data_IF_022556611862
#
_entry.id   IF_022556611862
#
_cell.length_a   1.000
_cell.length_b   1.000
_cell.length_c   1.000
_cell.angle_alpha   90.00
_cell.angle_beta   90.00
_cell.angle_gamma   90.00
#
_symmetry.space_group_name_H-M   'P 1'
#
loop_
_entity.id
_entity.type
_entity.pdbx_description
1 polymer ?
#
# COMPACT_ATOMS: atom_id res chain seq x y z
N UNK A 1 -22.20 -9.56 1.59
CA UNK A 1 -21.96 -10.64 1.73
C UNK A 1 -23.30 -11.60 1.71
N UNK A 2 -23.60 -11.55 2.82
CA UNK A 2 -24.85 -12.20 3.11
C UNK A 2 -25.98 -12.26 2.26
N UNK A 3 -26.77 -11.17 1.40
CA UNK A 3 -27.89 -10.64 1.32
C UNK A 3 -27.37 -11.46 -0.68
N UNK A 4 -25.87 -11.07 -1.20
CA UNK A 4 -25.74 -11.87 -2.60
C UNK A 4 -25.84 -13.44 -2.36
N UNK A 5 -25.14 -13.71 -1.25
CA UNK A 5 -25.11 -15.26 -0.94
C UNK A 5 -26.66 -15.78 -1.40
N UNK A 6 -27.48 -15.39 -0.70
CA UNK A 6 -28.62 -15.48 -0.44
C UNK A 6 -29.87 -15.48 -1.90
N UNK A 7 -28.88 -14.43 -2.42
CA UNK A 7 -29.62 -14.14 -3.98
C UNK A 7 -28.72 -15.10 -5.39
N UNK A 8 -27.73 -15.74 -4.65
CA UNK A 8 -27.11 -16.66 -5.81
C UNK A 8 -27.67 -18.08 -5.56
N UNK A 9 -27.79 -18.09 -4.52
CA UNK A 9 -29.05 -19.41 -4.11
C UNK A 9 -30.20 -19.61 -4.09
N UNK A 10 -30.85 -18.61 -4.30
CA UNK A 10 -31.98 -18.46 -4.49
C UNK A 10 -32.41 -18.45 -6.53
N UNK A 11 -31.48 -17.88 -7.11
CA UNK A 11 -31.60 -17.04 -8.11
C UNK A 11 -30.83 -18.35 -9.38
N UNK A 12 -29.45 -19.02 -8.70
CA UNK A 12 -28.65 -19.45 -9.82
C UNK A 12 -28.55 -21.03 -8.95
N UNK A 13 -28.63 -21.56 -7.78
CA UNK A 13 -28.62 -22.53 -7.30
C UNK A 13 -27.17 -23.03 -7.71
N UNK A 14 -25.87 -22.63 -7.10
CA UNK A 14 -24.64 -23.03 -7.16
C UNK A 14 -24.68 -24.06 -6.69
N UNK A 15 -23.35 -25.07 -6.91
CA UNK A 15 -23.17 -26.57 -6.01
C UNK A 15 -21.83 -25.55 -4.91
N UNK A 16 -21.06 -24.67 -5.29
CA UNK A 16 -20.05 -24.47 -4.30
C UNK A 16 -19.96 -22.95 -4.31
N UNK A 17 -19.75 -21.78 -3.54
CA UNK A 17 -19.46 -20.38 -3.70
C UNK A 17 -18.70 -20.11 -3.09
N UNK A 18 -17.98 -19.11 -3.81
CA UNK A 18 -16.37 -18.90 -3.88
C UNK A 18 -16.40 -17.41 -3.35
N UNK A 19 -16.01 -16.50 -2.47
CA UNK A 19 -16.02 -15.16 -2.29
C UNK A 19 -14.11 -15.47 -3.10
N UNK A 20 -14.47 -13.92 -4.03
CA UNK A 20 -12.69 -13.22 -4.05
C UNK A 20 -12.60 -12.10 -3.29
N UNK A 21 -11.73 -11.68 -2.43
CA UNK A 21 -11.98 -10.42 -1.55
C UNK A 21 -10.66 -9.89 -1.78
N UNK A 22 -10.40 -8.84 -1.00
CA UNK A 22 -9.17 -8.64 -0.85
C UNK A 22 -9.46 -7.39 0.78
N UNK A 23 -9.31 -8.22 1.95
CA UNK A 23 -9.93 -7.38 3.00
C UNK A 23 -8.95 -7.87 3.98
N UNK A 24 -7.80 -8.55 3.88
CA UNK A 24 -6.79 -8.99 4.49
C UNK A 24 -7.39 -10.47 5.45
N UNK A 25 -6.67 -11.33 6.05
CA UNK A 25 -7.44 -12.43 6.65
C UNK A 25 -7.68 -12.33 7.99
N UNK A 26 -7.17 -12.01 9.12
CA UNK A 26 -7.86 -11.60 10.77
C UNK A 26 -8.89 -10.05 10.53
N UNK A 27 -7.77 -8.95 9.85
CA UNK A 27 -8.02 -8.01 9.72
C UNK A 27 -7.25 -7.08 8.14
N UNK A 28 -7.46 -6.26 7.82
CA UNK A 28 -6.52 -5.67 6.99
C UNK A 28 -5.11 -5.48 6.97
N UNK A 29 -4.48 -6.13 8.44
CA UNK A 29 -3.02 -5.80 8.57
C UNK A 29 -2.79 -4.74 9.26
N UNK A 30 -1.39 -4.28 8.96
CA UNK A 30 -0.44 -3.07 9.36
C UNK A 30 -1.18 -1.96 8.28
N UNK A 31 -2.32 -2.35 7.42
CA UNK A 31 -2.41 -1.53 6.57
C UNK A 31 -3.57 -0.40 6.14
N UNK A 32 -3.80 -0.76 7.76
CA UNK A 32 -5.04 0.42 7.65
C UNK A 32 -5.86 1.02 9.10
N UNK A 33 -6.88 0.82 8.99
CA UNK A 33 -7.94 1.07 10.31
C UNK A 33 -8.44 0.06 11.04
N UNK A 34 -7.57 -1.16 10.64
CA UNK A 34 -7.86 -2.85 11.32
C UNK A 34 -9.38 -3.10 11.00
N UNK A 35 -10.14 -2.48 9.59
CA UNK A 35 -11.20 -3.20 9.27
C UNK A 35 -10.97 -4.91 9.62
N UNK A 36 -12.23 -5.42 9.84
CA UNK A 36 -13.00 -6.47 9.78
C UNK A 36 -12.30 -7.25 8.29
N UNK A 37 -11.44 -8.46 8.68
CA UNK A 37 -11.16 -9.28 7.26
C UNK A 37 -11.95 -10.65 6.98
N UNK A 38 -11.27 -11.33 6.30
CA UNK A 38 -11.82 -12.28 5.88
C UNK A 38 -12.65 -13.55 6.98
N UNK A 39 -11.93 -13.49 8.04
CA UNK A 39 -11.91 -14.22 9.12
C UNK A 39 -13.51 -13.87 9.88
N UNK A 40 -13.43 -12.44 10.06
CA UNK A 40 -14.49 -11.93 10.46
C UNK A 40 -16.30 -12.21 9.69
N UNK A 41 -15.71 -12.15 8.12
CA UNK A 41 -16.44 -12.18 7.28
C UNK A 41 -17.13 -14.06 7.22
N UNK A 42 -16.49 -14.74 7.10
CA UNK A 42 -16.97 -16.37 7.80
C UNK A 42 -17.39 -16.39 9.22
N UNK A 43 -17.42 -15.47 9.77
CA UNK A 43 -17.54 -16.36 11.32
C UNK A 43 -19.31 -15.23 11.58
N UNK A 44 -19.05 -14.71 10.54
CA UNK A 44 -20.42 -13.66 10.85
C UNK A 44 -21.75 -13.89 9.50
N UNK A 45 -21.26 -14.86 8.99
CA UNK A 45 -22.45 -15.78 7.87
C UNK A 45 -22.63 -16.97 8.58
N UNK A 46 -23.86 -17.39 8.35
CA UNK A 46 -24.29 -18.81 8.79
C UNK A 46 -23.36 -19.82 8.20
N UNK A 47 -23.26 -20.93 8.86
CA UNK A 47 -22.46 -22.07 8.75
C UNK A 47 -22.25 -22.74 6.60
N UNK A 48 -21.89 -23.08 5.76
CA UNK A 48 -22.40 -23.45 4.82
C UNK A 48 -22.43 -22.63 3.42
N UNK A 49 -22.77 -20.79 4.08
CA UNK A 49 -23.01 -19.55 3.30
C UNK A 49 -22.00 -19.78 2.31
N UNK A 50 -20.43 -20.00 2.53
CA UNK A 50 -19.44 -19.76 1.78
C UNK A 50 -19.01 -20.97 1.51
N UNK A 51 -18.11 -21.53 0.80
CA UNK A 51 -17.80 -23.06 0.94
C UNK A 51 -15.85 -22.56 0.69
N UNK A 52 -15.28 -21.53 0.19
CA UNK A 52 -14.02 -20.83 -0.09
C UNK A 52 -14.29 -19.52 -0.06
N UNK A 53 -13.13 -18.90 0.95
CA UNK A 53 -12.68 -17.54 0.16
C UNK A 53 -11.37 -17.32 0.17
N UNK A 54 -11.11 -16.75 -0.96
CA UNK A 54 -9.96 -16.40 -1.95
C UNK A 54 -9.24 -15.00 -1.56
N UNK A 55 -8.41 -14.91 -0.79
CA UNK A 55 -8.34 -13.60 0.24
C UNK A 55 -6.65 -12.71 -0.41
N UNK A 56 -6.70 -11.69 -0.07
CA UNK A 56 -5.90 -10.88 0.05
C UNK A 56 -5.35 -9.54 0.63
N UNK A 57 -4.27 -8.36 0.71
CA UNK A 57 -4.21 -7.21 1.38
C UNK A 57 -3.73 -7.42 2.72
N UNK A 58 -3.56 -8.40 3.39
CA UNK A 58 -2.60 -8.53 4.63
C UNK A 58 -0.77 -8.88 3.86
N UNK A 59 -0.86 -9.27 2.30
CA UNK A 59 0.37 -9.86 2.00
C UNK A 59 1.05 -10.88 2.89
N UNK A 60 0.18 -11.86 3.60
CA UNK A 60 0.57 -12.78 3.88
C UNK A 60 0.46 -14.48 3.28
N UNK A 61 1.25 -15.23 3.63
CA UNK A 61 1.09 -16.62 3.41
C UNK A 61 -0.10 -17.10 4.26
N UNK A 62 -1.51 -17.82 3.95
CA UNK A 62 -2.04 -17.93 5.11
C UNK A 62 -2.09 -19.20 4.85
N UNK A 63 -1.32 -19.76 6.54
CA UNK A 63 -0.46 -21.18 6.69
C UNK A 63 -0.73 -21.41 8.12
N UNK A 64 -1.69 -22.19 8.47
CA UNK A 64 -1.94 -22.53 10.01
C UNK A 64 -1.41 -23.59 10.11
N UNK A 65 -0.55 -23.60 11.81
CA UNK A 65 -0.55 -23.98 12.76
C UNK A 65 -1.60 -24.78 13.85
N UNK A 66 -2.90 -24.61 13.48
CA UNK A 66 -3.76 -25.25 14.25
C UNK A 66 -4.96 -23.76 14.01
N UNK A 67 -5.85 -24.11 14.82
CA UNK A 67 -7.34 -23.66 15.21
C UNK A 67 -7.24 -22.41 15.73
N UNK A 68 -6.99 -21.38 14.14
CA UNK A 68 -7.21 -19.59 14.56
C UNK A 68 -5.20 -19.03 14.60
N UNK A 69 -4.52 -20.25 14.98
CA UNK A 69 -2.67 -20.00 15.04
C UNK A 69 -2.27 -20.04 13.98
N UNK A 70 -1.45 -18.81 12.97
CA UNK A 70 -0.89 -18.79 12.11
C UNK A 70 0.55 -19.80 12.43
N UNK A 71 0.76 -19.80 11.18
CA UNK A 71 2.11 -20.79 11.90
C UNK A 71 3.85 -19.38 11.22
N UNK A 72 3.61 -18.77 12.46
CA UNK A 72 4.96 -17.65 12.26
C UNK A 72 6.18 -18.17 11.53
N UNK A 73 6.65 -19.03 11.76
CA UNK A 73 8.07 -19.60 11.02
C UNK A 73 7.63 -20.38 9.66
N UNK A 74 6.66 -19.96 8.90
CA UNK A 74 6.44 -20.87 7.89
C UNK A 74 7.88 -20.45 6.53
N UNK A 75 7.78 -21.60 6.65
CA UNK A 75 9.14 -21.76 5.37
C UNK A 75 8.66 -21.71 4.13
N UNK A 76 9.03 -21.66 2.76
CA UNK A 76 8.25 -21.63 1.41
C UNK A 76 9.02 -23.04 1.21
N UNK A 77 7.67 -23.63 0.86
CA UNK A 77 7.79 -25.00 0.19
C UNK A 77 7.57 -26.41 1.23
N UNK A 78 7.26 -25.87 2.34
CA UNK A 78 6.97 -26.82 3.73
C UNK A 78 5.41 -27.06 3.73
N UNK A 79 5.02 -28.06 4.34
CA UNK A 79 3.78 -28.30 4.18
C UNK A 79 2.49 -26.84 5.23
N UNK A 80 1.86 -27.12 4.59
CA UNK A 80 0.90 -25.54 4.98
C UNK A 80 -0.50 -26.13 5.03
N UNK A 81 -1.30 -25.64 5.89
CA UNK A 81 -2.71 -26.03 5.92
C UNK A 81 -3.54 -24.82 5.88
N UNK A 82 -4.48 -24.48 5.38
CA UNK A 82 -5.28 -23.50 4.86
C UNK A 82 -6.07 -22.91 6.27
N UNK A 83 -6.51 -21.94 6.04
CA UNK A 83 -7.44 -21.32 7.55
C UNK A 83 -8.97 -22.44 7.69
N UNK A 84 -9.75 -22.75 8.33
CA UNK A 84 -11.11 -23.02 8.11
C UNK A 84 -12.29 -22.18 9.54
N UNK A 85 -13.05 -21.24 9.20
CA UNK A 85 -13.68 -20.64 10.09
C UNK A 85 -14.96 -21.03 9.62
N UNK A 86 -15.69 -21.57 11.12
CA UNK A 86 -17.21 -21.49 10.27
C UNK A 86 -17.75 -22.79 9.47
N UNK A 87 -16.95 -23.82 9.09
CA UNK A 87 -17.09 -24.26 7.84
C UNK A 87 -16.49 -23.84 6.66
N UNK A 88 -15.96 -22.67 6.71
CA UNK A 88 -15.39 -21.74 5.56
C UNK A 88 -13.92 -21.96 5.27
N UNK A 89 -13.37 -22.71 4.51
CA UNK A 89 -12.13 -22.40 3.93
C UNK A 89 -11.44 -20.59 3.52
N UNK A 90 -10.36 -20.64 4.24
CA UNK A 90 -10.07 -19.32 4.02
C UNK A 90 -8.13 -19.48 3.40
N UNK A 91 -8.27 -18.88 2.02
CA UNK A 91 -7.10 -19.16 1.57
C UNK A 91 -6.15 -17.81 1.21
N UNK A 92 -4.24 -17.55 1.25
CA UNK A 92 -4.07 -16.40 0.79
C UNK A 92 -2.46 -16.88 0.49
N UNK A 93 -2.34 -16.28 -0.85
CA UNK A 93 -1.12 -16.20 -1.39
C UNK A 93 0.05 -15.65 -1.24
N UNK A 94 0.09 -14.53 -0.27
CA UNK A 94 0.84 -13.74 0.08
C UNK A 94 0.86 -12.50 -1.41
N UNK A 95 1.71 -12.23 -1.69
CA UNK A 95 2.13 -10.66 -2.67
C UNK A 95 3.22 -11.36 -4.04
N UNK A 96 2.83 -10.18 -4.80
CA UNK A 96 3.28 -10.32 -6.08
C UNK A 96 3.84 -11.74 -6.79
N UNK A 97 2.93 -12.47 -6.75
CA UNK A 97 3.19 -13.64 -7.17
C UNK A 97 4.36 -14.38 -6.62
N UNK A 98 4.33 -14.18 -5.31
CA UNK A 98 5.46 -15.20 -4.14
C UNK A 98 5.24 -16.78 -4.59
N UNK A 99 3.68 -16.76 -4.63
CA UNK A 99 3.38 -18.31 -4.72
C UNK A 99 2.35 -18.41 -5.44
N UNK A 100 1.61 -19.64 -5.81
CA UNK A 100 0.63 -20.27 -6.55
C UNK A 100 -0.30 -20.90 -5.60
N UNK A 101 -0.97 -20.93 -4.92
CA UNK A 101 -2.05 -21.54 -4.03
C UNK A 101 -2.45 -22.47 -4.41
N UNK A 102 -2.37 -24.07 -4.41
CA UNK A 102 -3.22 -25.14 -4.70
C UNK A 102 -3.76 -25.96 -4.05
N UNK A 103 -5.47 -25.61 -4.06
CA UNK A 103 -6.08 -25.89 -3.04
C UNK A 103 -6.92 -27.48 -4.55
N UNK A 104 -6.99 -28.63 -3.53
CA UNK A 104 -7.79 -29.90 -4.54
C UNK A 104 -8.80 -30.48 -2.90
N UNK A 105 -9.83 -30.03 -4.03
CA UNK A 105 -11.37 -30.85 -3.31
C UNK A 105 -11.85 -31.44 -4.08
N UNK A 106 -12.34 -32.85 -2.80
CA UNK A 106 -14.06 -33.44 -3.53
C UNK A 106 -15.08 -33.05 -2.61
N UNK A 107 -15.82 -33.10 -4.16
CA UNK A 107 -17.13 -32.55 -3.30
C UNK A 107 -17.83 -33.51 -3.73
N UNK A 108 -18.69 -34.12 -2.65
CA UNK A 108 -19.73 -34.91 -2.22
C UNK A 108 -20.48 -35.08 -1.62
N UNK A 109 -21.33 -35.36 -2.10
CA UNK A 109 -23.23 -35.31 -1.32
C UNK A 109 -23.19 -33.50 -0.81
N UNK A 110 -23.04 -32.46 -1.77
CA UNK A 110 -23.44 -31.20 -1.40
C UNK A 110 -22.21 -30.88 -0.30
N UNK A 111 -20.91 -31.37 0.13
CA UNK A 111 -20.12 -30.88 1.13
C UNK A 111 -18.94 -30.74 -0.09
N UNK A 112 -17.60 -29.79 0.32
CA UNK A 112 -16.04 -29.72 0.44
C UNK A 112 -15.57 -30.32 0.88
N UNK A 113 -14.76 -31.32 0.76
CA UNK A 113 -13.75 -31.46 1.30
C UNK A 113 -12.52 -31.24 1.04
N UNK A 114 -11.68 -30.35 1.67
CA UNK A 114 -10.05 -30.11 1.12
C UNK A 114 -9.35 -31.85 1.32
N UNK A 115 -8.60 -32.51 0.28
CA UNK A 115 -7.93 -32.87 -0.31
C UNK A 115 -6.62 -32.65 -0.02
N UNK A 116 -6.01 -31.66 -0.56
CA UNK A 116 -4.48 -31.02 -0.62
C UNK A 116 -4.69 -29.76 -0.95
N UNK A 117 -3.75 -29.08 0.03
CA UNK A 117 -3.41 -27.92 -0.06
C UNK A 117 -1.53 -27.48 -0.15
N UNK A 118 -1.50 -26.65 -0.84
CA UNK A 118 -0.24 -26.25 -0.82
C UNK A 118 0.18 -24.72 -1.60
N UNK A 119 0.98 -23.79 -1.03
CA UNK A 119 1.93 -22.63 -0.99
C UNK A 119 3.05 -23.30 -2.23
N UNK A 120 2.95 -23.19 -3.48
CA UNK A 120 4.43 -23.22 -4.42
C UNK A 120 4.90 -21.78 -4.76
N UNK A 121 6.40 -21.95 -3.97
CA UNK A 121 7.18 -20.78 -4.37
C UNK A 121 7.94 -20.84 -5.31
N UNK A 122 7.40 -19.75 -6.44
CA UNK A 122 7.70 -19.15 -7.31
C UNK A 122 9.08 -18.51 -7.52
N UNK A 123 10.25 -19.26 -7.90
CA UNK A 123 11.40 -18.82 -7.51
C UNK A 123 11.77 -18.06 -6.42
N UNK A 124 10.90 -18.19 -6.04
CA UNK A 124 11.96 -17.65 -4.01
C UNK A 124 13.11 -18.38 -3.57
N UNK A 125 13.79 -17.08 -3.21
CA UNK A 125 15.19 -16.96 -2.49
C UNK A 125 15.41 -17.04 -1.44
N UNK A 126 16.13 -17.64 -0.60
CA UNK A 126 16.43 -16.77 1.03
C UNK A 126 18.18 -16.89 0.60
N UNK A 127 18.64 -15.67 1.28
CA UNK A 127 20.34 -15.44 2.13
C UNK A 127 20.71 -16.62 2.74
N UNK A 128 21.70 -17.45 2.11
CA UNK A 128 22.69 -18.42 2.80
C UNK A 128 24.13 -17.47 3.16
N UNK A 129 24.76 -17.36 4.30
CA UNK A 129 25.90 -16.82 4.64
C UNK A 129 27.15 -18.04 4.81
N UNK A 130 27.89 -17.87 3.88
CA UNK A 130 28.86 -18.91 3.66
C UNK A 130 29.93 -18.90 4.54
N UNK A 131 30.93 -19.98 4.65
CA UNK A 131 31.96 -20.23 5.70
C UNK A 131 33.02 -18.98 5.96
N UNK A 132 33.14 -18.28 4.59
CA UNK A 132 34.35 -17.26 3.82
C UNK A 132 33.59 -15.88 4.44
N UNK A 133 32.37 -15.46 4.99
CA UNK A 133 31.52 -14.31 5.61
C UNK A 133 30.86 -13.51 4.16
N UNK A 134 30.95 -14.40 2.87
CA UNK A 134 30.15 -14.21 2.12
C UNK A 134 28.95 -14.53 1.96
N UNK A 135 27.92 -14.02 1.36
CA UNK A 135 26.63 -14.46 1.22
C UNK A 135 25.73 -14.72 0.01
N UNK A 136 24.89 -15.93 -0.09
CA UNK A 136 24.75 -15.64 -1.77
C UNK A 136 22.59 -16.07 -1.07
N UNK A 137 22.13 -15.73 -2.59
CA UNK A 137 20.47 -16.32 -2.52
C UNK A 137 20.46 -17.49 -3.15
N UNK A 138 20.03 -18.54 -2.55
CA UNK A 138 19.64 -20.03 -3.26
C UNK A 138 18.19 -20.03 -3.73
N UNK A 139 17.64 -20.67 -4.06
CA UNK A 139 16.30 -20.95 -3.93
C UNK A 139 15.77 -21.46 -3.02
N UNK A 140 14.86 -21.54 -2.59
CA UNK A 140 13.79 -22.58 -1.76
C UNK A 140 13.79 -23.72 -1.92
N UNK A 141 12.95 -23.71 -3.37
CA UNK A 141 12.87 -25.14 -3.81
C UNK A 141 13.30 -25.18 -5.62
N UNK A 142 13.18 -26.24 -6.19
CA UNK A 142 13.64 -25.94 -7.14
C UNK A 142 12.73 -25.40 -8.57
N UNK A 143 14.30 -24.37 -8.85
CA UNK A 143 13.62 -23.58 -9.72
C UNK A 143 12.86 -23.72 -10.92
N UNK A 144 11.52 -23.08 -10.66
CA UNK A 144 10.53 -23.11 -11.85
C UNK A 144 11.33 -22.21 -13.26
N UNK A 145 11.40 -23.31 -14.01
CA UNK A 145 11.45 -22.41 -15.75
C UNK A 145 10.30 -21.51 -16.17
N UNK A 146 10.65 -20.59 -16.87
CA UNK A 146 9.57 -20.12 -17.45
C UNK A 146 9.41 -20.92 -18.97
N UNK A 147 7.75 -20.32 -18.67
CA UNK A 147 6.80 -21.23 -20.14
C UNK A 147 7.78 -20.14 -20.80
N UNK A 148 8.27 -21.14 -22.40
CA UNK A 148 8.24 -20.85 -23.40
C UNK A 148 7.06 -19.69 -24.38
N UNK A 149 6.03 -20.31 -24.30
CA UNK A 149 5.26 -20.09 -24.83
C UNK A 149 4.28 -18.49 -24.38
N UNK A 150 4.52 -18.43 -23.21
CA UNK A 150 3.88 -17.35 -22.29
C UNK A 150 5.27 -16.28 -22.36
N UNK A 151 6.69 -16.55 -22.35
CA UNK A 151 7.57 -15.70 -22.45
C UNK A 151 7.39 -14.54 -23.98
N UNK A 152 6.63 -15.63 -25.49
CA UNK A 152 6.97 -15.37 -26.42
C UNK A 152 5.60 -14.11 -26.30
N UNK A 153 5.04 -14.29 -26.09
CA UNK A 153 3.21 -13.80 -25.49
C UNK A 153 3.36 -12.14 -24.94
N UNK A 154 4.60 -12.47 -23.91
CA UNK A 154 4.70 -11.42 -22.69
C UNK A 154 5.79 -10.42 -23.53
N UNK A 155 7.04 -10.95 -23.93
CA UNK A 155 7.92 -10.29 -24.58
C UNK A 155 7.14 -8.62 -25.15
N UNK A 156 7.02 -8.75 -26.63
CA UNK A 156 6.78 -7.03 -27.02
C UNK A 156 6.00 -6.44 -26.10
N UNK A 157 5.56 -6.92 -24.96
CA UNK A 157 4.95 -5.99 -24.53
C UNK A 157 6.35 -4.88 -23.38
N UNK A 158 6.45 -6.46 -22.82
CA UNK A 158 8.30 -6.01 -21.83
C UNK A 158 9.00 -4.85 -22.42
N UNK A 159 9.43 -5.48 -23.78
CA UNK A 159 9.98 -4.60 -24.60
C UNK A 159 9.53 -3.07 -24.91
N UNK A 160 7.93 -2.72 -25.21
CA UNK A 160 7.62 -1.81 -25.27
C UNK A 160 7.56 -1.17 -23.96
N UNK A 161 7.45 -1.66 -23.14
CA UNK A 161 7.30 -1.09 -21.50
C UNK A 161 8.91 -0.72 -21.03
N UNK A 162 9.33 -1.62 -21.58
CA UNK A 162 11.32 -1.02 -21.27
C UNK A 162 11.94 0.29 -21.45
N UNK A 163 11.44 -0.04 -23.40
CA UNK A 163 11.73 1.42 -24.01
C UNK A 163 11.02 3.03 -23.28
N UNK A 164 9.35 2.73 -22.88
CA UNK A 164 8.58 3.80 -22.33
C UNK A 164 9.54 3.68 -20.86
N UNK A 165 9.25 2.78 -20.01
CA UNK A 165 9.83 3.05 -19.19
C UNK A 165 11.20 3.89 -18.42
N UNK A 166 12.21 3.04 -19.21
CA UNK A 166 13.60 3.22 -19.15
C UNK A 166 14.34 4.54 -19.74
N UNK A 167 13.67 5.28 -20.35
CA UNK A 167 13.67 6.95 -20.09
C UNK A 167 14.12 7.29 -18.66
N UNK A 168 15.43 8.04 -19.16
CA UNK A 168 16.10 8.99 -17.83
C UNK A 168 15.06 10.05 -18.52
N UNK A 169 15.08 10.53 -17.09
CA UNK A 169 13.94 11.64 -16.86
C UNK A 169 14.79 12.79 -15.46
N UNK A 170 16.24 12.58 -15.13
CA UNK A 170 16.85 12.99 -14.36
C UNK A 170 18.01 12.06 -13.32
N UNK A 171 18.32 12.56 -12.21
CA UNK A 171 19.48 12.03 -11.53
C UNK A 171 19.45 12.91 -9.81
N UNK A 172 19.69 11.98 -9.18
CA UNK A 172 20.03 12.29 -7.50
C UNK A 172 20.82 11.49 -7.37
N UNK A 173 21.02 12.65 -6.27
CA UNK A 173 22.59 12.79 -5.38
C UNK A 173 22.33 12.14 -4.06
N UNK A 174 22.86 10.89 -3.58
CA UNK A 174 22.11 10.14 -2.48
C UNK A 174 20.66 9.41 -2.67
N UNK A 175 20.50 9.27 -1.71
CA UNK A 175 19.27 8.06 -1.53
C UNK A 175 18.02 8.70 -1.34
N UNK A 176 16.73 8.42 -2.13
CA UNK A 176 15.52 9.34 -1.58
C UNK A 176 15.14 7.76 -0.61
N UNK A 177 14.46 8.14 0.45
CA UNK A 177 13.83 7.27 1.42
C UNK A 177 12.84 7.05 0.86
N UNK A 178 12.27 5.73 0.42
CA UNK A 178 10.41 5.75 0.96
C UNK A 178 10.14 3.80 1.10
N UNK A 179 11.31 3.31 1.75
CA UNK A 179 11.29 2.41 2.94
C UNK A 179 10.20 2.40 3.90
N UNK A 180 9.60 1.18 3.82
CA UNK A 180 8.00 1.10 4.27
C UNK A 180 8.15 0.83 5.77
N UNK A 181 9.16 0.50 6.22
CA UNK A 181 9.87 0.84 7.52
C UNK A 181 10.52 1.83 7.87
N UNK A 182 10.49 2.86 7.35
CA UNK A 182 10.81 4.48 7.72
C UNK A 182 9.47 5.17 7.18
N UNK A 183 9.09 5.47 6.15
CA UNK A 183 7.93 6.15 5.61
C UNK A 183 6.54 5.98 6.29
N UNK A 184 6.42 5.03 7.24
CA UNK A 184 5.39 4.93 8.18
C UNK A 184 5.85 5.47 9.77
N UNK A 185 6.88 5.57 9.78
CA UNK A 185 6.84 5.57 11.33
C UNK A 185 7.67 7.23 11.45
N UNK A 186 8.86 7.81 9.97
CA UNK A 186 9.00 9.22 10.60
C UNK A 186 8.56 9.84 8.73
N UNK A 187 9.14 11.47 8.89
CA UNK A 187 9.11 11.69 7.84
C UNK A 187 10.44 11.53 7.00
N UNK A 188 10.20 11.41 5.63
CA UNK A 188 10.97 10.93 4.77
C UNK A 188 11.37 11.77 3.57
N UNK A 189 13.12 11.96 3.51
CA UNK A 189 13.12 12.98 1.90
C UNK A 189 12.36 12.48 0.46
N UNK A 190 12.30 11.31 0.35
CA UNK A 190 11.72 11.25 -0.77
C UNK A 190 9.84 11.85 -0.41
N UNK A 191 9.54 11.08 0.77
CA UNK A 191 8.10 11.61 0.80
C UNK A 191 8.32 13.55 0.61
N UNK A 192 8.98 14.19 1.26
CA UNK A 192 9.30 15.93 0.85
C UNK A 192 9.38 16.03 -0.53
N UNK A 193 10.23 15.33 -1.30
CA UNK A 193 10.10 15.71 -2.52
C UNK A 193 8.94 15.34 -3.54
N UNK A 194 8.49 14.19 -3.34
CA UNK A 194 6.73 14.00 -4.12
C UNK A 194 5.40 15.01 -3.55
N UNK A 195 5.93 15.75 -2.10
CA UNK A 195 5.14 16.68 -1.56
C UNK A 195 5.63 18.30 -2.57
N UNK A 196 6.44 18.69 -2.22
CA UNK A 196 7.44 19.54 -3.29
C UNK A 196 6.55 19.32 -4.68
N UNK A 197 6.92 18.33 -5.34
CA UNK A 197 6.25 18.50 -6.74
C UNK A 197 4.52 18.88 -6.95
N UNK A 198 3.82 18.11 -5.38
CA UNK A 198 2.63 18.60 -5.33
C UNK A 198 1.99 20.05 -5.51
N UNK A 199 2.83 20.23 -4.35
CA UNK A 199 2.89 22.02 -3.64
C UNK A 199 3.30 22.81 -5.15
N UNK A 200 4.17 22.56 -5.75
CA UNK A 200 4.71 23.36 -6.72
C UNK A 200 3.46 23.36 -8.17
N UNK A 201 2.86 22.25 -8.34
CA UNK A 201 1.51 22.13 -9.25
C UNK A 201 0.72 23.06 -9.46
N UNK A 202 0.34 23.13 -8.09
CA UNK A 202 -1.30 23.77 -7.93
C UNK A 202 -0.97 25.21 -6.64
N UNK A 203 0.25 25.25 -6.44
CA UNK A 203 0.60 26.69 -5.85
C UNK A 203 -0.02 26.55 -4.74
N UNK A 204 0.64 25.69 -3.62
CA UNK A 204 0.02 25.61 -2.30
C UNK A 204 1.15 25.66 -1.19
N UNK A 205 0.39 26.25 -0.50
CA UNK A 205 1.02 26.89 0.76
C UNK A 205 2.22 25.83 1.70
N UNK A 206 1.17 24.04 1.39
CA UNK A 206 1.98 23.39 1.70
C UNK A 206 0.77 22.19 1.83
N UNK A 207 2.01 20.47 1.85
CA UNK A 207 0.86 19.44 1.33
C UNK A 207 1.03 18.30 2.44
N UNK A 208 0.17 17.75 2.62
CA UNK A 208 0.11 16.26 3.21
C UNK A 208 -0.41 14.87 2.20
N UNK A 209 0.11 14.07 2.91
CA UNK A 209 0.04 12.51 1.64
C UNK A 209 -0.17 11.31 2.94
N UNK A 210 -0.69 10.13 3.03
CA UNK A 210 -0.41 8.81 3.54
C UNK A 210 0.96 8.62 3.36
N UNK A 211 1.93 8.31 4.26
CA UNK A 211 3.22 7.30 4.12
C UNK A 211 2.93 5.99 2.85
N UNK A 212 1.60 5.62 3.04
CA UNK A 212 1.29 4.19 2.21
C UNK A 212 1.18 4.41 0.61
N UNK A 213 1.05 6.01 -0.03
CA UNK A 213 0.98 6.16 -1.21
C UNK A 213 2.78 6.08 -1.42
N UNK A 214 3.69 6.08 -0.64
CA UNK A 214 5.15 5.70 -0.77
C UNK A 214 5.07 4.39 -0.59
N UNK A 215 5.90 3.89 -2.19
CA UNK A 215 6.13 2.30 -2.28
C UNK A 215 7.35 1.82 -2.53
N UNK A 216 8.24 2.33 -3.06
CA UNK A 216 9.81 2.18 -2.76
C UNK A 216 10.67 3.53 -2.69
N UNK A 217 11.75 3.22 -2.65
CA UNK A 217 13.13 4.32 -2.67
C UNK A 217 13.66 4.73 -4.07
N UNK A 218 14.02 5.25 -4.14
CA UNK A 218 15.09 5.80 -5.19
C UNK A 218 16.59 5.66 -4.71
N UNK A 219 17.40 5.00 -5.50
CA UNK A 219 18.67 4.81 -5.25
C UNK A 219 19.03 6.32 -5.96
N UNK A 220 20.60 6.69 -5.32
CA UNK A 220 21.35 7.81 -5.95
C UNK A 220 21.73 7.59 -7.26
N UNK A 221 21.86 7.62 -8.30
CA UNK A 221 21.70 8.14 -9.49
C UNK A 221 21.01 8.59 -10.66
N UNK A 222 20.92 7.97 -11.63
CA UNK A 222 20.09 8.21 -12.74
C UNK A 222 18.57 7.81 -12.08
N UNK A 223 17.77 8.48 -12.80
CA UNK A 223 15.86 8.35 -12.39
C UNK A 223 15.53 8.20 -13.66
N UNK A 224 15.00 7.29 -14.07
CA UNK A 224 13.74 6.74 -15.06
C UNK A 224 12.28 7.23 -14.38
N UNK A 225 11.24 7.17 -15.82
CA UNK A 225 9.88 6.90 -15.67
C UNK A 225 9.43 5.70 -14.36
N UNK A 226 10.43 4.82 -14.76
CA UNK A 226 10.40 3.60 -14.17
C UNK A 226 10.42 3.75 -12.28
N UNK A 227 11.65 4.38 -11.68
CA UNK A 227 11.37 4.77 -10.16
C UNK A 227 10.08 4.98 -10.06
N UNK A 228 9.60 6.52 -10.66
CA UNK A 228 8.27 7.32 -10.66
C UNK A 228 7.28 6.40 -10.39
N UNK A 229 6.99 5.79 -11.56
CA UNK A 229 5.86 4.78 -11.10
C UNK A 229 5.87 3.36 -10.30
N UNK A 230 7.33 3.23 -9.78
CA UNK A 230 7.52 2.18 -8.52
C UNK A 230 7.13 2.92 -7.12
N UNK A 231 7.62 4.12 -6.83
CA UNK A 231 7.15 4.87 -6.02
C UNK A 231 5.75 5.36 -5.79
N UNK A 232 5.70 5.71 -6.84
CA UNK A 232 3.76 6.25 -7.07
C UNK A 232 2.81 5.06 -8.20
N UNK A 233 2.59 4.34 -8.12
CA UNK A 233 2.28 3.53 -9.07
C UNK A 233 0.38 3.35 -9.02
N UNK A 234 -0.19 4.30 -8.61
CA UNK A 234 -1.86 4.01 -7.57
C UNK A 234 -2.46 4.91 -8.77
N UNK A 235 -2.12 5.97 -9.26
CA UNK A 235 -2.48 6.57 -10.54
C UNK A 235 -3.33 7.73 -9.78
N UNK A 236 -3.25 7.95 -8.49
CA UNK A 236 -3.93 9.18 -7.88
C UNK A 236 -4.13 10.27 -8.79
N UNK A 237 -5.10 11.11 -8.04
CA UNK A 237 -5.07 12.74 -9.18
C UNK A 237 -4.44 13.77 -8.02
N UNK A 238 -4.04 14.97 -8.06
CA UNK A 238 -3.90 15.91 -7.50
C UNK A 238 -4.85 16.46 -7.26
N UNK A 239 -5.25 17.10 -5.79
CA UNK A 239 -6.35 17.95 -5.60
C UNK A 239 -5.69 18.85 -4.51
N UNK A 240 -6.47 19.90 -4.91
CA UNK A 240 -6.09 21.44 -3.83
C UNK A 240 -7.35 21.90 -3.22
N UNK A 241 -7.15 22.45 -2.12
CA UNK A 241 -8.27 23.01 -1.18
C UNK A 241 -8.04 23.94 -0.25
N UNK A 242 -8.33 25.16 -0.54
CA UNK A 242 -8.06 26.02 0.51
C UNK A 242 -9.51 26.30 1.51
N UNK A 243 -8.49 26.12 2.79
CA UNK A 243 -9.20 26.13 3.83
C UNK A 243 -8.58 27.39 4.64
N UNK A 244 -9.49 27.81 6.15
CA UNK A 244 -8.78 28.95 7.03
C UNK A 244 -7.91 28.26 7.90
N UNK A 245 -7.31 29.07 8.36
CA UNK A 245 -5.80 28.43 9.54
C UNK A 245 -6.66 27.41 10.27
N UNK A 246 -7.94 28.18 11.03
CA UNK A 246 -8.83 26.99 12.08
C UNK A 246 -9.19 26.03 11.52
N UNK A 247 -9.54 25.70 10.25
CA UNK A 247 -9.85 24.51 9.69
C UNK A 247 -8.59 23.30 9.55
N UNK A 248 -7.46 24.46 8.91
CA UNK A 248 -6.87 23.55 8.55
C UNK A 248 -5.64 22.94 9.87
N UNK A 249 -6.13 23.93 11.01
CA UNK A 249 -5.46 23.58 12.58
C UNK A 249 -6.50 22.15 12.37
N UNK A 250 -7.83 22.04 12.76
CA UNK A 250 -8.36 20.82 12.48
C UNK A 250 -7.93 19.76 11.68
N UNK A 251 -7.93 19.94 10.88
CA UNK A 251 -7.60 19.08 9.63
C UNK A 251 -6.04 18.46 10.12
N UNK A 252 -4.89 18.93 10.43
CA UNK A 252 -3.78 18.87 10.86
C UNK A 252 -4.10 17.86 12.21
N UNK A 253 -4.90 18.36 12.99
CA UNK A 253 -5.26 17.45 13.95
C UNK A 253 -5.56 16.12 13.68
N UNK A 254 -6.12 15.90 13.25
CA UNK A 254 -6.44 14.17 12.53
C UNK A 254 -5.12 13.79 12.43
N UNK A 255 -4.43 14.38 11.11
CA UNK A 255 -3.49 13.26 10.08
C UNK A 255 -2.80 13.68 10.91
N UNK A 256 -2.17 14.57 11.43
CA UNK A 256 -0.86 14.41 12.26
C UNK A 256 -0.50 13.43 13.49
N UNK A 257 -2.24 13.14 14.21
CA UNK A 257 -2.19 11.58 15.72
C UNK A 257 -2.60 10.47 14.27
N UNK A 258 -2.23 10.43 13.07
CA UNK A 258 -2.50 8.91 13.00
C UNK A 258 -1.28 7.99 13.28
N UNK A 259 -1.66 6.91 13.20
CA UNK A 259 -1.14 5.57 14.37
C UNK A 259 0.10 5.27 13.35
N UNK A 260 1.41 5.24 13.88
CA UNK A 260 2.41 4.73 13.44
C UNK A 260 2.55 3.29 13.11
N UNK A 261 3.19 3.16 12.15
CA UNK A 261 3.32 1.60 11.49
C UNK A 261 1.60 1.26 10.74
N UNK A 262 1.34 2.27 10.33
CA UNK A 262 0.04 2.11 9.35
C UNK A 262 0.20 2.55 8.13
N UNK A 263 -0.54 2.66 6.75
CA UNK A 263 -0.80 3.58 5.64
C UNK A 263 -0.96 4.94 6.16
N UNK A 264 -1.85 5.45 7.12
CA UNK A 264 -2.46 6.77 7.31
C UNK A 264 -0.96 7.68 8.13
N UNK A 265 -0.17 7.06 8.20
CA UNK A 265 1.08 7.82 8.76
C UNK A 265 1.19 8.84 8.14
N UNK A 266 1.18 10.30 8.31
CA UNK A 266 1.16 11.54 7.48
C UNK A 266 2.34 11.99 7.28
N UNK A 267 2.83 11.94 6.00
CA UNK A 267 3.94 13.31 5.56
C UNK A 267 3.49 14.49 5.03
N UNK A 268 4.50 14.93 5.53
CA UNK A 268 4.16 16.60 5.50
C UNK A 268 5.55 17.44 4.79
N UNK A 269 4.74 18.53 3.81
CA UNK A 269 5.92 19.66 3.19
C UNK A 269 5.75 21.30 3.92
N UNK A 270 6.32 21.39 4.28
CA UNK A 270 5.97 22.94 4.65
C UNK A 270 5.35 23.29 5.59
N UNK A 271 4.86 22.10 6.88
CA UNK A 271 4.78 22.37 8.42
C UNK A 271 5.26 22.10 9.10
N UNK A 272 5.19 22.78 10.29
CA UNK A 272 5.93 22.62 11.38
C UNK A 272 4.50 22.30 12.59
N UNK A 273 4.86 21.40 13.45
CA UNK A 273 3.86 21.32 14.71
C UNK A 273 4.23 20.32 15.90
N UNK A 274 3.92 20.72 16.93
CA UNK A 274 3.73 19.37 17.84
C UNK A 274 2.04 18.86 18.05
N UNK A 275 2.19 17.43 18.12
CA UNK A 275 1.59 16.49 17.94
C UNK A 275 1.09 15.79 19.19
N UNK A 276 0.53 16.00 20.00
CA UNK A 276 0.50 15.06 21.48
C UNK A 276 -1.15 13.88 21.31
N UNK A 277 -1.11 13.21 20.45
CA UNK A 277 -2.06 12.36 20.38
C UNK A 277 -3.42 12.71 20.39
N UNK A 278 -3.76 13.92 20.47
CA UNK A 278 -5.29 14.39 20.82
C UNK A 278 -5.26 15.42 19.79
N UNK A 279 -4.35 16.14 19.65
CA UNK A 279 -4.77 17.51 19.47
C UNK A 279 -3.03 17.91 17.85
N UNK A 280 -2.85 19.55 17.75
CA UNK A 280 -1.55 20.06 17.65
C UNK A 280 -1.60 21.19 17.96
N UNK A 281 -0.07 21.83 18.19
CA UNK A 281 -0.15 22.88 18.65
C UNK A 281 0.91 23.66 17.91
N UNK A 282 1.90 24.96 18.31
CA UNK A 282 3.04 25.38 17.57
C UNK A 282 3.15 25.66 15.86
N UNK A 283 1.51 25.50 15.90
CA UNK A 283 2.08 24.89 13.87
C UNK A 283 2.34 26.19 12.92
N UNK A 284 2.87 26.18 11.94
CA UNK A 284 3.33 27.06 11.36
C UNK A 284 3.72 26.16 9.75
N UNK A 285 2.84 27.36 8.67
CA UNK A 285 3.30 26.84 7.32
C UNK A 285 3.95 27.75 6.93
N UNK A 286 5.29 27.44 6.45
CA UNK A 286 5.95 27.98 5.59
C UNK A 286 6.61 28.79 6.71
N UNK A 287 7.00 28.16 7.72
CA UNK A 287 7.87 28.82 9.00
C UNK A 287 7.20 29.66 9.45
N UNK A 288 5.95 30.67 9.22
CA UNK A 288 5.12 31.18 9.87
C UNK A 288 4.02 30.69 10.67
N UNK A 289 4.10 31.32 11.77
CA UNK A 289 2.53 30.85 12.52
C UNK A 289 1.72 30.61 12.08
N UNK A 290 0.54 29.50 12.24
CA UNK A 290 -0.41 30.16 11.47
C UNK A 290 -2.06 30.66 12.13
N UNK A 291 -2.51 31.28 11.03
CA UNK A 291 -3.47 32.29 11.28
C UNK A 291 -4.83 31.93 11.19
N UNK A 292 -5.48 32.06 12.12
CA UNK A 292 -7.11 31.21 12.07
C UNK A 292 -7.58 31.55 10.89
N UNK A 293 -7.61 33.31 10.94
CA UNK A 293 -8.56 33.78 9.71
C UNK A 293 -8.03 33.80 7.66
N UNK A 294 -6.73 33.74 8.07
CA UNK A 294 -6.03 33.92 6.88
C UNK A 294 -6.48 32.47 6.13
N UNK A 295 -6.33 31.79 4.71
CA UNK A 295 -6.39 31.32 3.84
C UNK A 295 -5.86 30.35 3.52
N UNK A 296 -5.38 29.19 3.58
CA UNK A 296 -3.85 28.42 3.38
C UNK A 296 -4.53 27.48 2.02
N UNK A 297 -4.23 27.20 0.94
CA UNK A 297 -4.01 26.04 0.02
C UNK A 297 -3.16 25.20 0.10
N UNK A 298 -4.10 24.02 0.32
CA UNK A 298 -3.20 22.73 0.73
C UNK A 298 -3.30 21.62 -0.73
N UNK A 299 -2.09 21.29 -0.87
CA UNK A 299 -2.40 20.07 -1.79
C UNK A 299 -2.31 19.02 -1.34
N UNK A 300 -2.95 18.12 -1.91
CA UNK A 300 -3.28 16.56 -1.11
C UNK A 300 -3.46 15.45 -2.53
N UNK A 301 -3.78 14.05 -2.48
CA UNK A 301 -4.10 12.65 -3.73
C UNK A 301 -5.58 12.98 -3.11
N UNK A 302 -6.34 12.44 -4.68
CA UNK A 302 -7.57 12.26 -4.37
C UNK A 302 -8.05 11.45 -3.59
N UNK A 303 -6.79 10.42 -3.03
CA UNK A 303 -7.56 9.33 -2.09
C UNK A 303 -7.72 9.37 -0.76
N UNK A 304 -6.47 10.59 -0.32
CA UNK A 304 -6.59 11.52 0.91
C UNK A 304 -7.86 12.14 1.21
N UNK A 305 -8.47 12.52 -0.03
CA UNK A 305 -9.12 14.08 0.14
C UNK A 305 -10.81 13.16 0.57
N UNK A 306 -10.74 12.23 -0.62
CA UNK A 306 -12.03 11.66 -0.10
C UNK A 306 -12.26 10.48 1.37
N UNK A 307 -11.45 10.40 1.94
CA UNK A 307 -11.16 9.80 3.36
C UNK A 307 -10.32 8.71 3.14
N UNK A 308 -9.45 8.32 2.38
CA UNK A 308 -8.70 7.26 2.37
C UNK A 308 -8.06 7.20 3.45
N UNK A 309 -7.30 6.12 4.04
CA UNK A 309 -6.26 6.07 5.54
C UNK A 309 -7.37 6.91 6.45
N UNK A 310 -8.57 6.89 6.73
CA UNK A 310 -9.11 7.70 7.59
C UNK A 310 -8.68 9.23 7.87
N UNK A 311 -8.18 9.51 6.73
CA UNK A 311 -8.42 10.99 6.44
C UNK A 311 -10.08 12.31 6.66
N UNK A 312 -9.48 13.08 7.23
CA UNK A 312 -10.83 13.97 6.88
C UNK A 312 -11.02 13.80 5.09
N UNK A 313 -12.59 13.82 4.91
CA UNK A 313 -13.20 14.22 3.70
C UNK A 313 -13.11 15.43 3.76
N UNK A 314 -12.80 15.76 2.16
CA UNK A 314 -12.83 17.78 1.65
C UNK A 314 -13.31 17.57 0.57
N UNK A 315 -14.18 16.35 -0.10
CA UNK A 315 -14.68 16.71 -1.12
C UNK A 315 -16.56 17.51 -1.11
N UNK A 316 -16.57 17.62 0.31
CA UNK A 316 -17.71 18.37 0.12
C UNK A 316 -17.06 19.65 0.60
N UNK A 317 -16.52 20.36 0.61
CA UNK A 317 -15.83 22.05 0.83
C UNK A 317 -15.86 22.27 -0.71
N UNK A 318 -16.60 23.84 -0.95
CA UNK A 318 -16.58 24.36 -1.52
C UNK A 318 -15.41 24.40 -2.42
N UNK A 319 -14.09 24.80 -1.78
CA UNK A 319 -12.98 25.27 -2.64
C UNK A 319 -12.15 23.96 -3.04
N UNK A 320 -12.48 22.48 -2.58
CA UNK A 320 -12.30 21.62 -3.69
C UNK A 320 -12.25 20.98 -4.86
N UNK A 321 -11.27 21.12 -5.42
CA UNK A 321 -10.44 20.66 -6.60
C UNK A 321 -9.69 19.67 -7.22
N UNK A 322 -10.41 18.77 -7.49
CA UNK A 322 -9.25 17.94 -8.51
C UNK A 322 -9.24 18.30 -9.65
N UNK A 323 -7.79 17.94 -9.85
CA UNK A 323 -7.29 19.18 -11.06
C UNK A 323 -6.91 17.56 -12.52
N UNK A 324 -7.30 16.49 -12.02
CA UNK A 324 -6.74 15.35 -12.71
C UNK A 324 -5.55 15.21 -12.95
N UNK A 325 -4.90 16.17 -13.03
CA UNK A 325 -3.54 15.82 -12.73
C UNK A 325 -2.79 14.56 -12.33
N UNK A 326 -2.68 13.36 -12.89
CA UNK A 326 -1.68 12.38 -12.14
C UNK A 326 -0.26 12.64 -11.62
N UNK A 327 -0.51 11.87 -10.04
CA UNK A 327 0.39 12.06 -9.14
C UNK A 327 2.02 11.55 -9.51
N UNK A 328 2.28 10.52 -10.40
CA UNK A 328 3.35 9.85 -10.95
C UNK A 328 3.82 11.24 -12.44
N UNK A 329 3.30 11.81 -13.05
CA UNK A 329 3.01 12.66 -13.58
C UNK A 329 3.84 13.64 -13.41
N UNK A 330 3.33 14.50 -12.43
CA UNK A 330 3.51 15.59 -11.44
C UNK A 330 4.59 15.32 -10.95
N UNK A 331 5.23 14.12 -10.03
CA UNK A 331 6.77 13.61 -9.98
C UNK A 331 7.86 14.12 -10.64
N UNK A 332 7.16 13.15 -12.04
CA UNK A 332 7.83 13.06 -13.25
C UNK A 332 8.69 14.52 -14.05
N UNK A 333 7.17 15.35 -13.71
CA UNK A 333 7.83 16.63 -14.50
C UNK A 333 8.60 17.47 -13.39
N UNK A 334 8.26 17.34 -12.09
CA UNK A 334 9.21 18.04 -10.98
C UNK A 334 10.88 17.51 -11.21
N UNK A 335 10.79 16.52 -11.03
CA UNK A 335 12.38 15.53 -11.48
C UNK A 335 12.78 16.50 -12.94
N UNK A 336 12.49 16.29 -13.69
CA UNK A 336 12.71 16.70 -15.00
C UNK A 336 13.63 18.43 -14.62
N UNK A 337 12.38 19.27 -14.37
CA UNK A 337 12.67 20.42 -14.19
C UNK A 337 13.52 20.50 -13.17
N UNK A 338 13.68 20.06 -11.78
CA UNK A 338 14.81 20.51 -10.65
C UNK A 338 16.20 19.11 -11.21
N UNK A 339 16.44 18.46 -11.23
CA UNK A 339 17.69 17.39 -11.54
C UNK A 339 18.53 18.37 -12.43
N UNK A 340 19.86 17.80 -11.58
CA UNK A 340 19.83 16.81 -10.71
C UNK A 340 19.16 17.20 -9.57
N UNK A 341 18.89 16.36 -9.05
CA UNK A 341 18.46 16.49 -7.39
C UNK A 341 19.25 16.41 -6.26
N UNK A 342 19.36 16.81 -4.79
CA UNK A 342 20.11 16.73 -3.96
C UNK A 342 19.37 15.92 -2.89
N UNK A 343 19.36 14.83 -2.43
CA UNK A 343 19.05 13.87 -1.44
C UNK A 343 19.03 14.98 -0.04
N UNK A 344 19.65 15.48 0.34
CA UNK A 344 20.57 16.62 1.50
C UNK A 344 19.34 17.53 1.64
N UNK A 345 19.14 17.92 0.44
CA UNK A 345 18.16 19.15 0.60
C UNK A 345 16.97 18.64 1.28
N UNK A 346 16.31 18.06 0.90
CA UNK A 346 15.06 17.16 1.64
C UNK A 346 14.74 16.50 3.00
N UNK A 347 16.00 16.44 3.22
CA UNK A 347 16.04 15.77 4.64
C UNK A 347 15.34 16.31 5.66
N UNK A 348 14.24 15.68 6.60
CA UNK A 348 13.42 16.17 7.39
C UNK A 348 14.52 16.71 8.90
N UNK A 349 13.97 18.23 8.96
CA UNK A 349 14.71 18.75 10.11
C UNK A 349 14.11 18.89 11.57
N UNK A 350 13.15 17.43 11.99
CA UNK A 350 12.52 17.67 13.04
C UNK A 350 11.44 18.75 12.92
N UNK A 351 10.37 18.90 11.95
CA UNK A 351 9.68 19.55 12.28
C UNK A 351 8.41 19.09 12.65
N UNK A 352 7.86 18.22 12.47
CA UNK A 352 6.71 17.30 13.68
C UNK A 352 7.92 16.88 14.35
N UNK A 353 7.25 17.09 15.68
CA UNK A 353 7.51 16.48 17.46
C UNK A 353 6.43 15.96 17.87
N UNK A 354 6.52 14.71 18.10
CA UNK A 354 5.27 13.86 18.71
C UNK A 354 5.97 13.53 19.68
N UNK A 355 4.91 14.18 21.27
CA UNK A 355 4.97 14.17 22.44
C UNK A 355 3.90 12.94 23.15
#
# INVERSE_FOLDING_TARGET
AKQVVEQLRKDEKPDVIIAATHMGHYDNGEHGSNAPGDVEMARSLPVGYLDMIVGGHSQDPVCMAGDNRKQADYVPGTPCSPDRQNGTWIVQAHEWGKYVGRADFEFRNGELKLVHYQLIPVNLKKKVEKADGTSERVYYTQQIAEDPTMMKLLTPFQEKGKAQLGVKIGSVNGKLEGDRSKVRFVQTNLARVMLAAQRERVDADFAVMSGGGVRDSIESGDITYKNVLKVQPFGNTLVHVDMKGSEVEQYLAVVANMKPDSGAYAQFANVSLVADGKGVSEVKINGQPLQADKTYRMATLNFNALGGDGYPKLDGLPSYVNTGFIDAEVLKQYIEKHSPLDAAAYEPKGEIVYR
#
